data_IF_665572433332
#
_entry.id   IF_665572433332
#
_cell.length_a   1.000
_cell.length_b   1.000
_cell.length_c   1.000
_cell.angle_alpha   90.00
_cell.angle_beta   90.00
_cell.angle_gamma   90.00
#
_symmetry.space_group_name_H-M   'P 1'
#
loop_
_entity.id
_entity.type
_entity.pdbx_description
1 polymer ?
#
# COMPACT_ATOMS: atom_id res chain seq x y z
N UNK A 1 -72.65 32.44 42.06
CA UNK A 1 -72.93 31.04 43.42
C UNK A 1 -72.71 29.85 43.07
N UNK A 2 -71.46 29.23 43.79
CA UNK A 2 -71.63 27.92 44.29
C UNK A 2 -71.31 26.43 42.42
N UNK A 3 -70.32 26.33 42.63
CA UNK A 3 -69.61 24.45 42.16
C UNK A 3 -70.60 23.88 41.40
N UNK A 4 -70.03 22.92 40.43
CA UNK A 4 -69.66 21.40 40.86
C UNK A 4 -68.70 20.61 40.12
N UNK A 5 -68.68 19.48 40.86
CA UNK A 5 -68.20 18.09 41.19
C UNK A 5 -67.25 17.49 41.42
N UNK A 6 -67.01 16.65 42.51
CA UNK A 6 -65.96 15.40 43.51
C UNK A 6 -67.04 14.15 42.86
N UNK A 7 -66.12 12.87 42.41
CA UNK A 7 -65.46 12.02 42.61
C UNK A 7 -65.43 10.73 43.61
N UNK A 8 -64.69 10.17 43.42
CA UNK A 8 -64.95 8.96 44.05
C UNK A 8 -65.83 7.02 43.51
N UNK A 9 -65.61 5.88 43.72
CA UNK A 9 -64.29 5.19 43.89
C UNK A 9 -64.29 3.74 43.17
N UNK A 10 -63.40 3.09 43.27
CA UNK A 10 -63.05 1.66 43.80
C UNK A 10 -61.89 1.14 42.84
N UNK A 11 -60.89 0.12 43.50
CA UNK A 11 -59.32 -0.36 44.07
C UNK A 11 -60.00 -1.41 43.04
N UNK A 12 -58.95 -2.17 42.39
CA UNK A 12 -58.82 -3.51 41.77
C UNK A 12 -56.89 -3.77 41.40
N UNK A 13 -56.62 -4.57 41.92
CA UNK A 13 -55.03 -4.92 41.78
C UNK A 13 -54.51 -5.78 40.78
N UNK A 14 -52.93 -5.73 40.73
CA UNK A 14 -52.36 -6.86 39.85
C UNK A 14 -51.76 -6.43 38.83
N UNK A 15 -50.34 -6.25 38.90
CA UNK A 15 -49.81 -6.97 37.30
C UNK A 15 -48.42 -6.34 36.76
N UNK A 16 -47.11 -6.26 36.95
CA UNK A 16 -45.77 -5.48 36.14
C UNK A 16 -46.21 -6.58 34.91
N UNK A 17 -46.95 -6.00 34.39
CA UNK A 17 -46.71 -6.17 32.42
C UNK A 17 -45.32 -5.95 32.11
N UNK A 18 -44.20 -6.58 31.43
CA UNK A 18 -43.28 -6.41 30.88
C UNK A 18 -43.63 -6.17 29.37
N UNK A 19 -43.09 -5.25 28.64
CA UNK A 19 -43.37 -4.77 27.18
C UNK A 19 -42.30 -6.08 26.39
N UNK A 20 -43.14 -7.42 26.04
CA UNK A 20 -42.26 -7.96 25.54
C UNK A 20 -42.46 -7.50 23.73
N UNK A 21 -41.61 -6.85 23.06
CA UNK A 21 -41.68 -6.92 21.36
C UNK A 21 -42.05 -8.38 20.92
N UNK A 22 -43.16 -8.38 20.08
CA UNK A 22 -42.96 -9.84 19.42
C UNK A 22 -41.71 -10.27 18.72
N UNK A 23 -40.92 -11.60 18.94
CA UNK A 23 -40.05 -11.85 18.29
C UNK A 23 -40.17 -11.36 16.49
N UNK A 24 -41.45 -11.21 15.91
CA UNK A 24 -41.72 -11.43 14.78
C UNK A 24 -41.68 -9.64 14.53
N UNK A 25 -41.57 -8.94 15.08
CA UNK A 25 -41.33 -7.63 14.68
C UNK A 25 -39.58 -7.59 14.89
N UNK A 26 -38.78 -8.02 15.85
CA UNK A 26 -37.82 -7.34 15.37
C UNK A 26 -37.15 -8.22 14.16
N UNK A 27 -37.63 -9.09 13.78
CA UNK A 27 -37.15 -10.04 12.53
C UNK A 27 -37.29 -9.10 11.35
N UNK A 28 -38.56 -8.75 11.41
CA UNK A 28 -39.18 -7.75 10.60
C UNK A 28 -38.08 -6.61 10.57
N UNK A 29 -37.99 -5.62 11.68
CA UNK A 29 -37.12 -4.35 11.67
C UNK A 29 -35.67 -4.93 11.26
N UNK A 30 -35.20 -5.53 11.49
CA UNK A 30 -33.91 -6.56 10.89
C UNK A 30 -33.77 -6.71 9.09
N UNK A 31 -34.66 -7.30 8.74
CA UNK A 31 -34.83 -7.22 7.52
C UNK A 31 -34.84 -6.09 7.17
N UNK A 32 -35.67 -5.23 7.20
CA UNK A 32 -36.01 -3.61 6.69
C UNK A 32 -34.77 -2.96 6.68
N UNK A 33 -33.89 -2.88 7.99
CA UNK A 33 -32.75 -2.57 8.29
C UNK A 33 -31.87 -2.83 6.83
N UNK A 34 -31.80 -4.34 6.66
CA UNK A 34 -30.70 -4.96 5.79
C UNK A 34 -30.99 -4.74 4.24
N UNK A 35 -32.35 -4.44 4.00
CA UNK A 35 -32.38 -4.61 2.49
C UNK A 35 -32.78 -2.59 2.51
N UNK A 36 -32.42 -1.82 3.49
CA UNK A 36 -32.56 -0.08 3.64
C UNK A 36 -30.93 0.13 3.16
N UNK A 37 -30.35 -0.94 3.73
CA UNK A 37 -28.67 -0.89 3.77
C UNK A 37 -28.12 -1.35 2.30
N UNK A 38 -28.69 -2.33 1.67
CA UNK A 38 -28.48 -3.23 0.58
C UNK A 38 -29.07 -2.00 -0.27
N UNK A 39 -29.79 -1.72 -0.42
CA UNK A 39 -30.52 -0.24 -1.58
C UNK A 39 -29.64 0.73 -1.34
N UNK A 40 -29.10 1.29 0.07
CA UNK A 40 -27.83 2.64 0.26
C UNK A 40 -26.86 2.11 -0.64
N UNK A 41 -26.02 0.64 -0.37
CA UNK A 41 -25.24 0.35 -0.75
C UNK A 41 -25.31 0.28 -2.41
N UNK A 42 -26.16 0.17 -3.22
CA UNK A 42 -26.64 -0.03 -4.73
C UNK A 42 -26.98 1.38 -5.17
N UNK A 43 -27.11 2.53 -4.11
CA UNK A 43 -27.07 4.14 -4.92
C UNK A 43 -25.80 4.23 -5.07
N UNK A 44 -25.28 4.04 -3.76
CA UNK A 44 -23.35 4.29 -3.37
C UNK A 44 -23.28 3.84 -4.84
N UNK A 45 -23.12 2.33 -5.13
CA UNK A 45 -22.32 1.96 -5.94
C UNK A 45 -22.53 2.24 -7.63
N UNK A 46 -23.85 2.69 -8.12
CA UNK A 46 -24.26 3.58 -9.33
C UNK A 46 -23.54 4.87 -9.24
N UNK A 47 -23.45 5.33 -8.63
CA UNK A 47 -23.03 6.88 -8.50
C UNK A 47 -21.70 7.00 -8.44
N UNK A 48 -20.70 5.97 -7.90
CA UNK A 48 -19.75 5.51 -8.37
C UNK A 48 -19.37 4.98 -9.88
N UNK A 49 -20.00 4.33 -10.05
CA UNK A 49 -19.67 3.52 -11.92
C UNK A 49 -19.97 4.61 -12.75
N UNK A 50 -21.40 5.91 -11.96
CA UNK A 50 -21.25 7.06 -12.67
C UNK A 50 -19.96 8.28 -12.87
N UNK A 51 -19.51 8.45 -12.10
CA UNK A 51 -18.27 9.15 -11.85
C UNK A 51 -16.60 8.27 -11.84
N UNK A 52 -16.88 6.75 -12.43
CA UNK A 52 -15.73 5.97 -13.10
C UNK A 52 -15.33 6.61 -14.38
N UNK A 53 -14.57 6.38 -14.96
CA UNK A 53 -14.03 6.25 -16.60
C UNK A 53 -14.33 5.12 -17.42
N UNK A 54 -15.51 5.03 -18.37
CA UNK A 54 -15.79 4.02 -18.69
C UNK A 54 -14.40 2.65 -18.80
N UNK A 55 -13.83 3.62 -19.84
CA UNK A 55 -12.13 2.79 -20.61
C UNK A 55 -11.22 3.74 -20.59
N UNK A 56 -10.06 3.23 -19.25
CA UNK A 56 -9.31 3.66 -18.72
C UNK A 56 -8.16 3.74 -19.97
N UNK A 57 -8.05 2.91 -20.88
CA UNK A 57 -6.87 2.64 -22.30
C UNK A 57 -7.49 3.70 -22.93
N UNK A 58 -8.82 4.07 -23.22
CA UNK A 58 -9.57 5.46 -23.76
C UNK A 58 -9.42 6.72 -23.20
N UNK A 59 -9.82 7.58 -24.04
CA UNK A 59 -10.34 8.87 -23.47
C UNK A 59 -11.45 8.63 -22.48
N UNK A 60 -11.93 9.71 -21.75
CA UNK A 60 -12.65 9.18 -20.73
C UNK A 60 -14.23 9.99 -21.20
N UNK A 61 -15.16 9.78 -21.90
CA UNK A 61 -16.38 10.68 -22.84
C UNK A 61 -17.10 11.71 -21.90
N UNK A 62 -16.80 11.34 -20.32
CA UNK A 62 -17.85 11.60 -19.47
C UNK A 62 -16.92 12.72 -18.65
N UNK A 63 -15.71 12.30 -18.32
CA UNK A 63 -15.10 12.76 -17.44
C UNK A 63 -13.58 13.67 -17.60
N UNK A 64 -13.24 14.86 -17.39
CA UNK A 64 -11.74 15.38 -17.67
C UNK A 64 -10.29 14.70 -17.13
N UNK A 65 -9.50 14.69 -18.08
CA UNK A 65 -8.50 13.51 -17.72
C UNK A 65 -8.21 13.41 -16.43
N UNK A 66 -7.73 14.54 -16.06
CA UNK A 66 -7.12 15.02 -14.68
C UNK A 66 -8.21 14.41 -13.15
N UNK A 67 -9.25 14.51 -13.72
CA UNK A 67 -10.61 13.93 -12.69
C UNK A 67 -10.00 12.33 -12.80
N UNK A 68 -9.80 11.81 -13.74
CA UNK A 68 -9.78 10.02 -13.68
C UNK A 68 -8.71 9.70 -13.15
N UNK A 69 -7.82 10.61 -12.13
CA UNK A 69 -6.92 10.03 -12.05
C UNK A 69 -7.08 9.63 -9.87
N UNK A 70 -6.34 8.07 -10.27
CA UNK A 70 -6.15 7.37 -9.02
C UNK A 70 -5.97 9.03 -8.11
N UNK A 71 -6.71 8.75 -6.47
CA UNK A 71 -6.49 10.15 -5.31
C UNK A 71 -5.44 9.26 -4.43
N UNK A 72 -4.18 10.14 -4.53
CA UNK A 72 -3.13 10.29 -4.03
C UNK A 72 -3.39 9.88 -1.97
N UNK A 73 -2.77 9.68 -1.56
CA UNK A 73 -2.61 9.24 0.02
C UNK A 73 -3.69 8.61 0.47
N UNK A 74 -4.44 7.51 0.40
CA UNK A 74 -5.03 6.71 0.66
C UNK A 74 -4.36 5.69 1.53
N UNK A 75 -4.65 5.67 2.72
CA UNK A 75 -4.29 4.43 3.94
C UNK A 75 -4.36 3.12 3.78
N UNK A 76 -3.69 2.50 3.13
CA UNK A 76 -3.80 1.30 2.49
C UNK A 76 -3.45 0.22 2.99
N UNK A 77 -1.82 0.50 3.34
CA UNK A 77 -0.80 -0.69 4.09
C UNK A 77 0.11 -0.07 4.22
N UNK A 78 0.82 -0.22 5.72
CA UNK A 78 1.55 0.69 6.88
C UNK A 78 2.84 -0.48 7.24
N UNK A 79 3.75 -0.94 6.59
CA UNK A 79 4.66 -1.72 7.16
C UNK A 79 6.47 -1.18 7.10
N UNK A 80 6.17 -1.57 8.51
CA UNK A 80 7.84 -1.25 8.86
C UNK A 80 8.65 -2.28 9.12
N UNK A 81 10.22 -2.31 8.92
CA UNK A 81 11.06 -2.16 9.49
C UNK A 81 12.14 -1.33 10.17
N UNK A 82 12.55 -1.95 11.54
CA UNK A 82 13.02 -0.82 12.30
C UNK A 82 14.58 -1.50 12.86
N UNK A 83 15.47 -0.47 13.49
CA UNK A 83 16.73 -0.67 14.40
C UNK A 83 16.50 0.43 15.57
N UNK A 84 15.42 -0.28 16.45
CA UNK A 84 15.55 0.14 17.90
C UNK A 84 16.97 0.72 18.32
N UNK A 85 17.95 0.38 17.51
CA UNK A 85 19.46 0.41 18.45
C UNK A 85 19.86 2.16 18.05
N UNK A 86 19.50 2.40 16.44
CA UNK A 86 20.06 3.53 16.11
C UNK A 86 19.07 4.52 15.71
N UNK A 87 17.63 4.63 16.24
CA UNK A 87 16.17 4.72 16.09
C UNK A 87 16.00 4.86 14.53
N UNK A 88 16.07 4.01 13.27
CA UNK A 88 15.97 4.07 12.51
C UNK A 88 15.04 3.11 11.83
N UNK A 89 14.07 4.03 10.87
CA UNK A 89 12.64 2.73 10.14
C UNK A 89 12.82 3.40 8.93
N UNK A 90 12.25 1.61 8.51
CA UNK A 90 12.31 1.85 6.26
C UNK A 90 11.00 1.50 6.58
N UNK A 91 10.30 2.51 6.18
CA UNK A 91 8.98 2.20 4.96
C UNK A 91 9.28 0.95 3.76
N UNK A 92 8.38 -0.17 3.97
CA UNK A 92 8.36 -1.15 3.24
C UNK A 92 7.65 -1.14 1.94
N UNK A 93 7.89 -0.52 0.84
CA UNK A 93 6.72 -0.29 -0.43
C UNK A 93 7.14 -1.70 -1.15
N UNK A 94 6.62 -2.59 -1.80
CA UNK A 94 6.68 -3.50 -2.36
C UNK A 94 7.05 -3.29 -4.01
N UNK A 95 8.19 -4.02 -4.44
CA UNK A 95 8.82 -3.73 -5.61
C UNK A 95 9.79 -2.59 -5.03
N UNK A 96 10.30 -1.93 -4.10
CA UNK A 96 10.76 -1.13 -4.05
C UNK A 96 12.13 -1.18 -2.89
N UNK A 97 12.97 -2.48 -3.22
CA UNK A 97 14.22 -2.47 -2.29
C UNK A 97 14.19 -3.04 -0.96
N UNK A 98 12.18 -3.52 -0.56
CA UNK A 98 11.73 -3.62 0.56
C UNK A 98 12.32 -5.35 1.39
N UNK A 99 12.95 -5.76 0.22
CA UNK A 99 13.86 -7.23 1.41
C UNK A 99 14.88 -7.03 1.53
N UNK A 100 15.66 -6.42 0.80
CA UNK A 100 17.21 -5.92 0.81
C UNK A 100 17.30 -4.85 1.99
N UNK A 101 16.63 -3.82 1.60
CA UNK A 101 15.76 -2.77 2.94
C UNK A 101 15.90 -3.11 4.01
N UNK A 102 15.03 -3.90 4.26
CA UNK A 102 14.75 -5.12 5.63
C UNK A 102 16.21 -5.75 6.06
N UNK A 103 16.98 -6.22 5.07
CA UNK A 103 18.32 -6.85 5.20
C UNK A 103 19.08 -6.07 5.98
N UNK A 104 19.21 -4.91 5.51
CA UNK A 104 20.11 -3.89 5.69
C UNK A 104 20.15 -3.48 7.03
N UNK A 105 18.74 -3.23 7.22
CA UNK A 105 18.28 -2.49 8.50
C UNK A 105 18.78 -3.71 9.75
N UNK A 106 18.18 -5.11 9.41
CA UNK A 106 18.47 -5.97 10.53
C UNK A 106 19.81 -6.33 10.78
N UNK A 107 20.92 -6.43 9.48
CA UNK A 107 22.06 -6.33 9.52
C UNK A 107 22.63 -4.67 10.61
N UNK A 108 22.83 -3.87 10.52
CA UNK A 108 23.35 -2.94 11.56
C UNK A 108 22.23 -3.24 12.70
N UNK A 109 21.44 -3.68 13.13
CA UNK A 109 21.11 -4.07 14.25
C UNK A 109 21.79 -4.95 15.36
N UNK A 110 21.96 -5.74 14.44
CA UNK A 110 22.99 -6.94 15.09
C UNK A 110 23.71 -7.45 14.13
N UNK A 111 25.00 -7.39 13.47
CA UNK A 111 25.76 -7.35 12.43
C UNK A 111 26.50 -8.55 13.22
N UNK A 112 26.38 -9.03 14.21
CA UNK A 112 27.40 -10.50 14.97
C UNK A 112 26.63 -11.36 14.82
N UNK A 113 25.39 -11.27 15.39
CA UNK A 113 24.18 -12.43 15.08
C UNK A 113 23.66 -12.37 13.50
N UNK A 114 23.82 -11.66 12.57
CA UNK A 114 23.30 -11.80 11.41
C UNK A 114 24.52 -12.43 10.60
N UNK A 115 26.05 -12.08 11.18
CA UNK A 115 27.06 -13.02 10.41
C UNK A 115 27.00 -14.32 10.81
N UNK A 116 26.87 -14.57 12.79
CA UNK A 116 27.40 -15.78 13.26
C UNK A 116 25.58 -17.11 12.26
N UNK A 117 24.67 -16.46 11.57
CA UNK A 117 23.49 -17.03 11.25
C UNK A 117 23.92 -17.54 9.61
N UNK A 118 25.35 -16.54 9.34
CA UNK A 118 25.52 -17.01 7.73
C UNK A 118 24.87 -16.12 6.74
N UNK A 119 24.22 -15.42 6.92
CA UNK A 119 23.26 -14.70 6.06
C UNK A 119 24.23 -13.35 5.43
N UNK A 120 23.16 -12.89 4.72
CA UNK A 120 24.32 -11.53 4.21
C UNK A 120 23.05 -11.03 3.61
N UNK A 121 23.30 -9.56 3.12
CA UNK A 121 22.18 -8.67 3.14
C UNK A 121 21.48 -8.86 1.43
N UNK A 122 22.86 -9.36 0.54
CA UNK A 122 22.29 -9.49 -0.92
C UNK A 122 21.53 -10.85 -1.41
N UNK A 123 21.57 -11.65 -0.10
CA UNK A 123 21.28 -13.06 -0.38
C UNK A 123 19.22 -12.95 0.67
N UNK A 124 19.28 -12.38 1.63
CA UNK A 124 18.34 -12.50 2.23
C UNK A 124 16.77 -12.67 0.84
N UNK A 125 16.10 -13.20 1.83
CA UNK A 125 14.65 -14.06 0.92
C UNK A 125 13.95 -12.84 2.07
N UNK A 126 11.91 -13.31 1.21
CA UNK A 126 10.98 -12.55 2.28
C UNK A 126 10.72 -13.94 3.17
N UNK A 127 10.98 -14.96 2.93
CA UNK A 127 10.40 -16.02 3.70
C UNK A 127 11.81 -16.59 4.56
N UNK A 128 11.56 -15.49 5.84
CA UNK A 128 12.15 -16.04 7.02
C UNK A 128 13.70 -14.95 7.29
N UNK A 129 12.63 -13.75 7.69
CA UNK A 129 13.46 -12.42 7.89
C UNK A 129 14.49 -12.63 9.43
N UNK A 130 15.73 -12.21 9.04
CA UNK A 130 16.26 -12.16 10.74
C UNK A 130 15.90 -11.66 11.72
N UNK A 131 15.37 -10.35 11.12
CA UNK A 131 15.00 -9.62 12.68
C UNK A 131 13.51 -9.09 12.45
N UNK A 132 12.35 -10.32 12.45
CA UNK A 132 10.90 -10.34 12.26
C UNK A 132 10.61 -9.79 13.65
N UNK A 133 10.73 -9.58 14.64
CA UNK A 133 10.42 -8.94 15.62
C UNK A 133 10.70 -7.10 15.86
N UNK A 134 11.04 -6.92 14.75
CA UNK A 134 11.21 -5.45 14.52
C UNK A 134 10.49 -4.79 13.01
N UNK A 135 9.02 -5.75 13.19
CA UNK A 135 8.92 -5.22 12.12
C UNK A 135 7.31 -4.70 12.70
N UNK A 136 6.84 -3.55 12.26
CA UNK A 136 5.51 -2.62 12.76
C UNK A 136 4.41 -2.64 11.69
N UNK A 137 3.25 -2.58 11.92
CA UNK A 137 2.21 -2.49 11.15
C UNK A 137 1.82 -1.29 11.33
N UNK A 138 2.12 0.11 11.85
CA UNK A 138 2.08 1.06 11.32
C UNK A 138 2.97 2.11 12.30
N UNK A 139 2.60 3.50 11.03
CA UNK A 139 3.81 4.34 11.87
C UNK A 139 3.35 4.84 13.33
N UNK A 140 2.31 4.74 13.99
CA UNK A 140 1.98 5.01 15.13
C UNK A 140 3.04 4.36 15.66
N UNK A 141 3.28 2.86 15.93
CA UNK A 141 3.92 1.97 16.16
C UNK A 141 5.36 2.35 16.51
N UNK A 142 5.70 2.59 15.07
CA UNK A 142 7.37 3.24 15.27
C UNK A 142 7.23 4.25 15.86
N UNK A 143 6.78 5.58 15.93
CA UNK A 143 6.44 6.46 17.15
C UNK A 143 6.98 6.05 18.64
N UNK A 144 5.88 5.17 19.07
CA UNK A 144 6.05 4.26 20.53
C UNK A 144 6.86 3.88 20.50
N UNK A 145 7.50 2.47 19.61
CA UNK A 145 9.40 1.52 19.88
C UNK A 145 10.45 2.58 19.60
N UNK A 146 10.32 3.70 18.87
CA UNK A 146 11.80 4.79 18.83
C UNK A 146 11.63 5.93 19.49
N UNK A 147 13.21 6.69 19.64
CA UNK A 147 12.71 8.02 20.10
C UNK A 147 11.94 9.20 19.27
N UNK A 148 11.88 10.50 19.55
CA UNK A 148 10.97 11.61 18.76
C UNK A 148 12.08 12.05 17.56
N UNK A 149 13.08 11.59 17.53
CA UNK A 149 14.27 11.96 16.72
C UNK A 149 14.45 10.76 15.70
N UNK A 150 14.22 9.81 15.62
CA UNK A 150 13.85 8.79 14.67
C UNK A 150 14.32 9.67 13.23
N UNK A 151 14.99 8.47 12.34
CA UNK A 151 15.05 8.72 10.93
C UNK A 151 14.09 8.04 10.48
N UNK A 152 13.37 8.26 9.67
CA UNK A 152 12.10 7.80 8.58
C UNK A 152 12.58 7.59 7.24
N UNK A 153 13.09 6.18 6.71
CA UNK A 153 13.13 6.42 5.11
C UNK A 153 12.49 5.51 4.41
N UNK A 154 12.03 6.58 3.12
CA UNK A 154 11.52 5.43 2.34
C UNK A 154 12.13 6.02 1.29
N UNK A 155 12.38 4.32 0.34
CA UNK A 155 11.99 4.26 -0.78
C UNK A 155 11.39 3.97 -1.52
N UNK A 156 11.32 4.76 -2.73
CA UNK A 156 10.73 5.43 -4.03
C UNK A 156 10.78 4.31 -4.91
N UNK A 157 10.60 3.91 -5.79
CA UNK A 157 11.04 4.00 -7.59
C UNK A 157 10.24 4.32 -8.94
N UNK A 158 10.86 4.60 -9.82
CA UNK A 158 9.90 5.06 -11.08
C UNK A 158 8.95 4.35 -11.07
N UNK A 159 7.27 5.20 -11.24
CA UNK A 159 6.18 4.59 -11.26
C UNK A 159 6.10 3.21 -12.23
N UNK A 160 6.62 3.25 -13.54
CA UNK A 160 6.40 2.29 -14.94
C UNK A 160 7.65 1.49 -14.56
N UNK A 161 8.27 1.63 -13.93
CA UNK A 161 10.10 0.80 -13.85
C UNK A 161 9.10 0.12 -12.58
N UNK A 162 8.78 0.65 -11.35
CA UNK A 162 7.83 -0.63 -10.51
C UNK A 162 6.54 -1.44 -11.00
N UNK A 163 5.83 -0.63 -11.88
CA UNK A 163 5.25 -1.53 -12.10
C UNK A 163 5.32 -2.48 -12.94
N UNK A 164 6.32 -2.40 -13.98
CA UNK A 164 6.70 -3.39 -14.85
C UNK A 164 7.28 -4.82 -13.96
N UNK A 165 7.76 -3.93 -12.96
CA UNK A 165 8.58 -5.08 -12.01
C UNK A 165 7.72 -5.99 -11.41
N UNK A 166 6.76 -5.27 -10.86
CA UNK A 166 5.13 -6.60 -10.57
C UNK A 166 4.80 -7.12 -11.23
N UNK A 167 4.56 -6.25 -12.53
CA UNK A 167 3.98 -7.42 -13.93
C UNK A 167 4.46 -8.18 -14.14
N UNK A 168 6.04 -8.35 -14.47
CA UNK A 168 7.07 -9.45 -14.68
C UNK A 168 6.64 -10.38 -13.44
N UNK A 169 7.22 -9.86 -12.67
CA UNK A 169 7.19 -11.09 -11.58
C UNK A 169 6.03 -11.44 -10.99
N UNK A 170 4.80 -11.27 -11.04
CA UNK A 170 3.65 -11.57 -10.53
C UNK A 170 2.81 -11.94 -11.55
N UNK A 171 2.66 -11.27 -12.80
CA UNK A 171 1.81 -12.22 -13.86
C UNK A 171 2.39 -12.70 -15.14
N UNK A 172 3.49 -12.64 -15.30
CA UNK A 172 4.22 -12.68 -16.16
C UNK A 172 4.60 -14.34 -15.75
N UNK A 173 5.61 -14.30 -14.48
CA UNK A 173 6.63 -15.31 -14.15
C UNK A 173 5.97 -16.36 -13.62
N UNK A 174 4.63 -15.85 -12.89
CA UNK A 174 3.83 -16.60 -12.37
C UNK A 174 3.06 -18.05 -13.24
N UNK A 175 2.30 -18.65 -12.92
CA UNK A 175 1.73 -19.58 -13.44
C UNK A 175 0.36 -19.26 -12.89
N UNK A 176 -0.66 -18.55 -12.35
CA UNK A 176 -1.31 -18.95 -11.47
C UNK A 176 -1.86 -17.40 -12.19
N UNK A 177 -3.21 -17.87 -12.97
CA UNK A 177 -3.79 -16.81 -13.94
C UNK A 177 -4.36 -15.80 -13.28
N UNK A 178 -4.68 -16.55 -11.73
CA UNK A 178 -5.73 -15.53 -10.91
C UNK A 178 -5.27 -14.70 -10.27
N UNK A 179 -3.87 -14.44 -10.15
CA UNK A 179 -2.90 -13.17 -9.30
C UNK A 179 -3.23 -12.02 -10.37
N UNK A 180 -3.42 -11.98 -11.82
CA UNK A 180 -3.69 -11.02 -12.64
C UNK A 180 -4.98 -10.39 -12.58
N UNK A 181 -6.36 -10.31 -11.86
CA UNK A 181 -7.14 -10.42 -11.91
C UNK A 181 -8.25 -11.27 -13.03
N UNK A 182 -7.16 -12.42 -13.31
CA UNK A 182 -7.90 -13.29 -14.76
C UNK A 182 -7.21 -13.26 -16.04
N UNK A 183 -6.81 -11.99 -16.12
CA UNK A 183 -5.99 -11.15 -17.05
C UNK A 183 -4.35 -11.96 -17.62
N UNK A 184 -3.85 -12.96 -17.08
CA UNK A 184 -2.87 -13.48 -17.42
C UNK A 184 -1.43 -12.45 -17.57
N UNK A 185 -1.12 -12.39 -18.76
CA UNK A 185 -0.33 -11.91 -19.13
C UNK A 185 -0.74 -10.58 -20.27
N UNK A 186 -1.94 -10.45 -20.32
CA UNK A 186 -2.73 -9.33 -20.83
C UNK A 186 -2.73 -7.99 -19.89
N UNK A 187 -1.76 -7.37 -20.36
CA UNK A 187 -1.48 -5.81 -19.64
C UNK A 187 -2.47 -4.41 -20.05
N UNK A 188 -3.18 -5.17 -20.96
CA UNK A 188 -4.60 -3.77 -21.01
C UNK A 188 -5.48 -4.37 -20.08
N UNK A 189 -5.98 -5.88 -20.44
CA UNK A 189 -6.89 -6.34 -19.25
C UNK A 189 -6.73 -5.50 -17.88
N UNK A 190 -5.47 -6.01 -17.41
CA UNK A 190 -4.77 -6.03 -15.96
C UNK A 190 -5.01 -4.66 -15.70
N UNK A 191 -4.77 -3.43 -16.60
CA UNK A 191 -4.45 -2.04 -15.87
C UNK A 191 -6.19 -1.93 -15.91
N UNK A 192 -7.30 -2.12 -17.10
CA UNK A 192 -8.63 -1.74 -16.83
C UNK A 192 -8.97 -2.33 -15.28
N UNK A 193 -8.63 -3.45 -14.92
CA UNK A 193 -9.23 -4.10 -14.26
C UNK A 193 -8.72 -3.46 -12.22
N UNK A 194 -7.27 -3.52 -12.63
CA UNK A 194 -6.68 -3.13 -11.18
C UNK A 194 -6.94 -1.31 -11.44
N UNK A 195 -7.03 -0.50 -12.53
CA UNK A 195 -7.73 0.86 -11.76
C UNK A 195 -9.13 1.07 -11.39
N UNK A 196 -10.22 -0.30 -11.93
CA UNK A 196 -11.66 0.01 -11.07
C UNK A 196 -11.16 -0.39 -9.46
N UNK A 197 -10.26 -0.97 -9.47
CA UNK A 197 -10.22 -1.93 -8.27
C UNK A 197 -9.96 -0.94 -6.93
N UNK A 198 -8.59 0.00 -7.63
CA UNK A 198 -8.24 0.55 -7.17
C UNK A 198 -8.84 1.82 -6.48
N UNK A 199 -9.50 2.54 -8.07
CA UNK A 199 -10.38 3.54 -7.86
C UNK A 199 -11.89 3.20 -6.46
N UNK A 200 -12.55 1.97 -6.43
CA UNK A 200 -13.34 1.80 -5.15
C UNK A 200 -12.61 1.18 -4.52
N UNK A 201 -11.38 0.70 -4.44
CA UNK A 201 -10.67 1.44 -2.87
C UNK A 201 -10.70 2.31 -2.30
N UNK A 202 -10.22 3.65 -2.99
CA UNK A 202 -10.31 4.83 -3.01
C UNK A 202 -11.49 5.24 -1.96
N UNK A 203 -12.59 4.47 -2.24
CA UNK A 203 -14.29 5.00 -1.90
C UNK A 203 -14.99 4.05 -1.14
N UNK A 204 -14.50 2.96 -1.01
CA UNK A 204 -15.71 1.52 -0.23
C UNK A 204 -14.81 0.79 0.78
N UNK A 205 -13.17 1.07 1.11
CA UNK A 205 -12.63 0.58 1.85
C UNK A 205 -12.74 -1.27 1.67
N UNK A 206 -13.11 -1.59 0.36
CA UNK A 206 -12.99 -3.06 -0.01
C UNK A 206 -11.86 -3.91 0.56
N UNK A 207 -11.82 -5.36 0.09
CA UNK A 207 -10.55 -6.62 0.73
C UNK A 207 -9.63 -6.46 0.06
N UNK A 208 -8.48 -6.24 0.46
CA UNK A 208 -7.42 -6.06 -0.52
C UNK A 208 -6.87 -7.42 -1.40
N UNK A 209 -6.14 -7.72 -1.95
CA UNK A 209 -5.91 -8.61 -2.50
C UNK A 209 -4.28 -8.42 -3.02
N UNK A 210 -3.68 -9.97 -3.03
CA UNK A 210 -2.19 -10.16 -3.04
C UNK A 210 -1.24 -9.01 -4.34
N UNK A 211 -2.07 -8.84 -5.39
CA UNK A 211 -2.09 -8.11 -6.65
C UNK A 211 -1.98 -6.37 -6.50
N UNK A 212 -3.00 -6.07 -5.55
CA UNK A 212 -3.22 -4.55 -5.36
C UNK A 212 -1.83 -4.32 -4.52
N UNK A 213 -1.40 -5.25 -3.82
CA UNK A 213 -0.40 -4.57 -2.87
C UNK A 213 1.15 -4.63 -3.51
N UNK A 214 0.94 -5.47 -5.03
CA UNK A 214 2.02 -4.94 -5.63
C UNK A 214 1.98 -3.50 -6.50
N UNK A 215 0.91 -3.43 -6.99
CA UNK A 215 0.13 -2.59 -7.99
C UNK A 215 -0.27 -1.08 -7.24
N UNK A 216 -0.65 -0.62 -6.17
CA UNK A 216 -1.37 0.31 -5.84
C UNK A 216 -0.63 1.39 -5.64
N UNK A 217 -0.20 2.64 -5.90
CA UNK A 217 0.39 3.69 -5.72
C UNK A 217 1.34 4.05 -4.65
N UNK A 218 2.50 4.27 -4.87
CA UNK A 218 3.67 4.16 -3.21
C UNK A 218 3.02 5.28 -2.75
N UNK A 219 2.34 6.00 -3.34
CA UNK A 219 1.77 7.20 -2.11
C UNK A 219 0.42 6.99 -1.29
N UNK A 220 0.25 5.83 -1.68
CA UNK A 220 -0.89 4.93 -0.31
C UNK A 220 -0.10 3.91 0.85
N UNK A 221 1.02 4.21 0.75
CA UNK A 221 1.67 3.15 1.52
C UNK A 221 2.27 4.30 2.97
N UNK A 222 2.42 3.51 4.10
CA UNK A 222 3.30 3.62 5.40
C UNK A 222 2.66 5.52 6.06
N UNK A 223 1.44 5.66 5.61
CA UNK A 223 1.13 6.76 6.48
C UNK A 223 1.76 8.04 5.67
N UNK A 224 1.89 7.43 4.30
CA UNK A 224 3.05 8.55 3.54
C UNK A 224 2.54 10.57 3.81
N UNK A 225 0.90 10.52 3.60
CA UNK A 225 0.49 12.09 3.59
C UNK A 225 0.84 12.64 4.84
N UNK A 226 1.19 11.90 5.90
CA UNK A 226 1.74 12.62 7.34
C UNK A 226 3.10 12.66 7.83
N UNK A 227 3.74 12.03 7.03
CA UNK A 227 4.95 11.83 7.41
C UNK A 227 6.16 11.60 6.39
N UNK A 228 5.92 12.21 5.21
CA UNK A 228 6.74 12.57 3.79
C UNK A 228 7.62 13.27 3.89
N UNK A 229 7.06 14.66 4.65
CA UNK A 229 7.55 15.65 4.52
C UNK A 229 9.29 15.77 5.96
N UNK A 230 8.91 14.74 6.68
CA UNK A 230 9.82 14.27 7.50
C UNK A 230 10.47 13.06 8.02
N UNK A 231 10.60 12.90 6.50
CA UNK A 231 11.23 11.30 5.95
C UNK A 231 12.19 11.62 4.97
N UNK A 232 13.20 11.09 4.98
CA UNK A 232 14.47 10.81 3.48
C UNK A 232 13.94 9.81 2.90
N UNK A 233 13.95 10.89 1.61
CA UNK A 233 13.17 9.62 0.34
C UNK A 233 14.45 9.41 -0.50
N UNK A 234 14.62 7.66 -0.33
CA UNK A 234 15.89 7.54 -1.76
C UNK A 234 14.87 6.78 -2.79
N UNK A 235 15.52 7.72 -3.99
CA UNK A 235 14.92 7.35 -5.27
C UNK A 235 15.74 5.45 -5.71
N UNK A 236 14.96 4.54 -5.52
CA UNK A 236 15.62 3.51 -6.30
C UNK A 236 16.43 3.40 -7.60
N UNK A 237 17.62 2.88 -7.78
CA UNK A 237 17.80 2.85 -8.88
C UNK A 237 18.86 1.20 -8.99
N UNK A 238 18.85 0.40 -9.98
CA UNK A 238 19.43 -0.97 -10.46
C UNK A 238 20.94 -0.98 -11.24
N UNK A 239 21.27 0.49 -11.31
CA UNK A 239 22.38 0.52 -12.57
C UNK A 239 22.67 1.90 -12.70
N UNK A 240 23.91 2.11 -12.77
CA UNK A 240 24.89 3.32 -13.15
C UNK A 240 24.98 4.24 -12.22
N UNK A 241 24.96 5.38 -12.10
CA UNK A 241 25.47 6.05 -11.25
C UNK A 241 24.22 6.61 -10.02
N UNK A 242 23.21 6.48 -10.79
CA UNK A 242 21.75 6.84 -9.57
C UNK A 242 21.91 5.30 -8.62
N UNK A 243 22.44 3.77 -9.31
CA UNK A 243 22.57 3.24 -7.80
C UNK A 243 23.36 3.40 -6.97
N UNK A 244 24.49 4.31 -7.70
CA UNK A 244 25.53 4.06 -6.42
C UNK A 244 25.13 5.62 -5.24
N UNK A 245 24.58 6.55 -5.99
CA UNK A 245 23.83 7.52 -5.34
C UNK A 245 22.60 7.08 -4.34
N UNK A 246 21.70 6.45 -4.83
CA UNK A 246 20.66 5.74 -4.06
C UNK A 246 21.52 4.60 -2.81
N UNK A 247 22.77 4.43 -2.86
CA UNK A 247 23.24 3.53 -1.53
C UNK A 247 24.07 4.49 -0.69
N UNK A 248 24.77 5.68 -1.37
CA UNK A 248 25.45 6.71 -0.59
C UNK A 248 24.37 7.66 0.18
N UNK A 249 22.87 7.52 -0.65
CA UNK A 249 21.70 8.81 0.68
C UNK A 249 21.47 7.77 1.43
N UNK A 250 21.60 6.41 1.47
CA UNK A 250 21.03 5.53 2.27
C UNK A 250 22.33 5.67 3.50
N UNK A 251 23.53 5.09 3.23
CA UNK A 251 24.46 5.30 3.81
C UNK A 251 24.93 6.36 5.34
N UNK A 252 24.27 7.91 4.31
CA UNK A 252 24.28 9.11 4.69
C UNK A 252 23.47 8.85 6.35
N UNK A 253 22.62 8.12 5.50
CA UNK A 253 21.41 7.96 7.01
C UNK A 253 22.17 7.54 7.93
N UNK A 254 22.34 6.20 7.89
CA UNK A 254 22.80 5.27 8.75
C UNK A 254 23.86 6.21 9.24
N UNK A 255 24.83 6.67 8.88
CA UNK A 255 26.40 7.31 9.30
C UNK A 255 25.63 8.68 10.25
N UNK A 256 24.91 9.09 9.80
CA UNK A 256 24.28 10.49 10.61
C UNK A 256 23.63 10.03 12.02
N UNK A 257 23.29 8.66 12.69
CA UNK A 257 22.44 7.52 13.37
C UNK A 257 23.73 7.57 14.11
N UNK A 258 24.90 7.11 13.34
CA UNK A 258 26.01 6.79 14.51
C UNK A 258 26.30 5.23 13.93
N UNK A 259 25.96 4.97 12.98
CA UNK A 259 26.11 3.20 12.36
C UNK A 259 28.02 2.96 12.43
N UNK A 260 28.73 2.26 12.92
CA UNK A 260 30.01 2.18 13.08
C UNK A 260 30.13 2.18 11.15
N UNK A 261 31.56 2.36 11.11
CA UNK A 261 32.05 2.43 9.91
C UNK A 261 32.63 0.81 8.87
N UNK A 262 32.82 0.41 9.87
CA UNK A 262 32.68 -0.99 9.57
C UNK A 262 31.09 -2.14 8.57
N UNK A 263 30.63 -1.39 9.42
CA UNK A 263 28.79 -1.57 9.26
C UNK A 263 28.72 -1.28 7.60
N UNK A 264 28.94 -0.10 7.64
CA UNK A 264 28.77 0.94 6.85
C UNK A 264 29.39 0.14 5.39
N UNK A 265 30.75 -0.02 5.06
CA UNK A 265 31.46 -0.57 4.17
C UNK A 265 30.80 -2.12 3.72
N UNK A 266 30.63 -2.92 4.94
CA UNK A 266 29.62 -4.22 4.82
C UNK A 266 28.20 -3.78 4.18
N UNK A 267 27.50 -3.25 4.41
CA UNK A 267 26.07 -2.39 3.74
C UNK A 267 26.40 -2.10 2.44
N UNK A 268 27.37 -1.46 2.19
CA UNK A 268 28.02 -0.76 1.02
C UNK A 268 28.55 -2.09 -0.19
N UNK A 269 29.15 -2.58 0.59
CA UNK A 269 29.67 -3.80 -0.35
C UNK A 269 28.46 -4.70 -0.67
N UNK A 270 27.45 -5.15 0.27
CA UNK A 270 26.47 -6.09 -0.06
C UNK A 270 25.67 -5.28 -1.47
N UNK A 271 24.91 -3.92 -1.10
CA UNK A 271 23.98 -3.18 -1.96
C UNK A 271 24.70 -3.23 -3.53
N UNK A 272 26.05 -2.96 -3.05
CA UNK A 272 26.60 -2.99 -4.75
C UNK A 272 26.82 -4.55 -5.85
N UNK A 273 26.93 -5.41 -4.58
CA UNK A 273 26.54 -6.67 -5.26
C UNK A 273 25.17 -6.54 -5.94
N UNK A 274 25.19 -7.31 -7.26
CA UNK A 274 24.18 -7.10 -8.60
C UNK A 274 23.08 -6.93 -8.17
N UNK A 275 22.19 -7.89 -8.70
CA UNK A 275 20.76 -7.81 -8.63
C UNK A 275 20.74 -9.24 -7.84
N UNK A 276 19.59 -8.78 -7.51
CA UNK A 276 18.69 -9.97 -6.62
C UNK A 276 18.14 -10.84 -6.81
N UNK A 277 18.06 -11.71 -6.32
CA UNK A 277 17.19 -13.34 -6.87
C UNK A 277 15.88 -12.70 -7.92
N UNK A 278 15.06 -11.90 -7.08
CA UNK A 278 13.66 -11.15 -7.40
C UNK A 278 14.07 -9.56 -8.80
N UNK A 279 15.18 -9.27 -8.98
CA UNK A 279 15.46 -8.71 -9.83
C UNK A 279 14.81 -9.23 -11.41
N UNK A 280 14.06 -8.47 -11.85
CA UNK A 280 13.58 -8.98 -13.22
C UNK A 280 14.55 -7.78 -13.88
N UNK A 281 15.50 -6.83 -13.34
CA UNK A 281 16.08 -6.01 -14.48
C UNK A 281 16.86 -6.52 -15.80
N UNK A 282 16.89 -6.10 -16.78
CA UNK A 282 17.31 -6.37 -17.85
C UNK A 282 16.97 -7.84 -18.51
N UNK A 283 16.23 -8.70 -18.22
CA UNK A 283 15.32 -9.98 -18.77
C UNK A 283 15.30 -9.64 -20.25
N UNK A 284 14.69 -10.66 -21.00
CA UNK A 284 14.41 -10.34 -22.43
C UNK A 284 12.55 -10.31 -22.26
N UNK A 285 12.35 -10.46 -21.65
CA UNK A 285 11.41 -10.65 -21.33
C UNK A 285 10.39 -8.62 -20.34
N UNK A 286 10.99 -8.67 -19.50
CA UNK A 286 11.33 -7.12 -19.11
C UNK A 286 11.02 -5.90 -20.34
N UNK A 287 12.37 -6.39 -21.13
CA UNK A 287 12.73 -5.35 -22.17
C UNK A 287 11.17 -5.11 -23.08
N UNK A 288 10.36 -6.65 -23.61
CA UNK A 288 9.29 -6.75 -24.20
C UNK A 288 8.12 -5.65 -23.62
N UNK A 289 7.90 -5.82 -22.09
CA UNK A 289 6.62 -4.93 -21.46
C UNK A 289 7.64 -3.16 -21.10
N UNK A 290 8.86 -3.46 -21.27
CA UNK A 290 9.19 -1.92 -21.63
C UNK A 290 9.06 -0.93 -22.86
N UNK A 291 9.16 -1.44 -23.83
CA UNK A 291 8.87 -1.46 -25.39
C UNK A 291 7.56 -1.20 -25.27
N UNK A 292 6.51 -2.27 -24.74
CA UNK A 292 4.99 -2.25 -24.90
C UNK A 292 4.07 -1.06 -24.19
N UNK A 293 5.13 -0.39 -23.10
CA UNK A 293 4.45 0.83 -22.35
C UNK A 293 5.41 2.13 -22.92
N UNK A 294 6.48 1.63 -23.36
CA UNK A 294 6.95 2.66 -24.46
C UNK A 294 6.24 3.43 -26.26
N UNK A 295 5.88 2.33 -26.56
CA UNK A 295 4.94 2.28 -27.73
C UNK A 295 3.69 2.64 -27.54
N UNK A 296 2.76 2.14 -26.36
CA UNK A 296 1.50 2.19 -26.24
C UNK A 296 0.88 2.98 -25.71
N UNK A 297 0.60 4.19 -26.14
CA UNK A 297 -0.11 5.13 -25.66
C UNK A 297 -1.34 5.05 -24.67
N UNK A 298 -2.17 4.25 -24.95
CA UNK A 298 -3.29 3.68 -24.07
C UNK A 298 -2.78 2.96 -22.85
N UNK A 299 -1.97 2.17 -22.82
CA UNK A 299 -0.96 1.75 -21.71
C UNK A 299 -0.54 3.06 -20.74
N UNK A 300 0.34 4.43 -21.32
CA UNK A 300 0.63 4.89 -20.85
C UNK A 300 -0.44 5.94 -19.85
N UNK A 301 -1.49 5.82 -21.05
CA UNK A 301 -2.84 6.92 -20.31
C UNK A 301 -3.07 5.93 -19.03
N UNK A 302 -3.42 4.84 -19.26
CA UNK A 302 -3.86 3.92 -18.17
C UNK A 302 -2.83 4.09 -16.33
N UNK A 303 -1.39 4.04 -16.96
CA UNK A 303 -0.69 4.16 -15.87
C UNK A 303 -0.30 5.46 -15.68
N UNK A 304 -0.43 6.74 -16.09
CA UNK A 304 -0.32 8.18 -15.81
C UNK A 304 -1.81 8.22 -14.96
N UNK A 305 -3.00 7.66 -15.16
CA UNK A 305 -3.79 7.38 -14.50
C UNK A 305 -3.82 6.76 -12.74
N UNK A 306 -3.28 6.00 -12.81
CA UNK A 306 -2.99 5.00 -11.42
C UNK A 306 -1.85 6.13 -10.49
N UNK A 307 -0.94 6.17 -11.56
CA UNK A 307 0.44 6.63 -10.78
C UNK A 307 1.15 8.35 -10.64
N UNK A 308 -0.10 9.30 -11.71
CA UNK A 308 0.06 10.51 -11.39
C UNK A 308 1.02 11.65 -10.44
N UNK A 309 0.28 10.85 -9.12
CA UNK A 309 0.66 11.44 -7.68
C UNK A 309 1.65 10.58 -7.49
N UNK A 310 2.19 9.34 -7.81
CA UNK A 310 4.15 9.41 -7.55
C UNK A 310 5.07 9.67 -8.23
N UNK A 311 4.63 9.92 -9.35
CA UNK A 311 5.23 11.35 -10.14
C UNK A 311 5.39 12.24 -9.61
N UNK A 312 4.60 12.98 -9.24
CA UNK A 312 4.14 14.37 -9.21
C UNK A 312 4.78 14.38 -7.35
N UNK A 313 4.63 13.95 -6.71
CA UNK A 313 5.16 13.68 -4.83
C UNK A 313 6.46 13.16 -4.91
N UNK A 314 6.71 12.02 -5.75
CA UNK A 314 7.89 11.19 -5.36
C UNK A 314 9.12 12.27 -6.65
N UNK A 315 9.30 13.05 -7.45
CA UNK A 315 9.85 13.64 -8.26
C UNK A 315 10.16 12.76 -9.29
N UNK A 316 9.75 11.90 -10.16
CA UNK A 316 9.60 11.50 -11.09
C UNK A 316 9.38 11.96 -12.75
N UNK A 317 10.13 11.86 -13.82
CA UNK A 317 9.80 12.45 -14.86
C UNK A 317 8.64 11.52 -15.30
N UNK A 318 7.17 11.87 -15.85
CA UNK A 318 6.27 10.88 -16.40
C UNK A 318 6.81 10.79 -18.05
#
# INVERSE_FOLDING_TARGET
>A
MLNPYCTTSNKFYYGKKERYIPKAVLVVMGIFSICFSIDKYQILMKEIESKECNDVLAECNNIPFNQTFVPPFYDYLQDFTISPRYDISLCLIPKVVSTIGTAAICYIQDPEAFTKNNRTISTEMYGGRFCENNELKSFKMVQRSLNSNFDNIIFTRNPYDRFISGFTEKCVNNTDTNICHGCGTDIRCFLQKEYRRLIRMSMLFPVYTGADTHFAPQTWYCDMKNNIKNSTVIQYSSTGTEKIKMIDNLLTVFKNRNVPEENLNEVREELSKGKTQHSTSGTSLRLKYEKLIEEDGAIRRALQRIYYYDFLYLGYSM
#
